data_IF_245303324695
#
_entry.id   IF_245303324695
#
_cell.length_a   1.000
_cell.length_b   1.000
_cell.length_c   1.000
_cell.angle_alpha   90.00
_cell.angle_beta   90.00
_cell.angle_gamma   90.00
#
_symmetry.space_group_name_H-M   'P 1'
#
loop_
_entity.id
_entity.type
_entity.pdbx_description
1 polymer ?
#
# COMPACT_ATOMS: atom_id res chain seq x y z
N UNK A 1 7.35 20.04 -3.98
CA UNK A 1 7.73 19.74 -2.57
C UNK A 1 7.34 18.66 -2.25
N UNK A 2 7.45 17.97 -0.93
CA UNK A 2 6.54 16.82 -0.13
C UNK A 2 5.73 17.83 0.52
N UNK A 3 4.33 17.16 0.38
CA UNK A 3 3.50 17.33 1.68
C UNK A 3 3.12 16.76 2.49
N UNK A 4 3.94 16.68 3.80
CA UNK A 4 3.99 15.97 5.01
C UNK A 4 3.32 16.09 5.46
N UNK A 5 1.84 16.58 5.92
CA UNK A 5 0.74 16.47 6.51
C UNK A 5 0.09 15.38 5.40
N UNK A 6 -0.10 15.46 4.30
CA UNK A 6 -0.49 14.53 3.35
C UNK A 6 0.21 13.11 3.56
N UNK A 7 1.50 13.16 3.19
CA UNK A 7 1.74 11.92 3.42
C UNK A 7 2.21 11.08 4.95
N UNK A 8 1.79 11.96 6.09
CA UNK A 8 1.45 11.80 7.20
C UNK A 8 0.11 10.83 7.50
N UNK A 9 -0.81 12.12 7.12
CA UNK A 9 -2.51 11.38 7.18
C UNK A 9 -2.68 9.83 6.27
N UNK A 10 -1.89 10.10 5.25
CA UNK A 10 -2.08 8.82 4.39
C UNK A 10 -1.71 7.62 5.28
N UNK A 11 -0.27 7.42 6.02
CA UNK A 11 0.01 6.52 6.64
C UNK A 11 -0.44 6.69 7.70
N UNK A 12 -1.02 7.13 8.54
CA UNK A 12 -1.69 7.06 9.65
C UNK A 12 -2.95 6.57 9.50
N UNK A 13 -3.85 6.66 8.28
CA UNK A 13 -5.25 6.46 8.49
C UNK A 13 -5.28 4.91 8.69
N UNK A 14 -6.17 4.57 9.17
CA UNK A 14 -6.64 3.09 9.01
C UNK A 14 -7.29 2.14 8.43
N UNK A 15 -6.56 1.34 7.57
CA UNK A 15 -7.22 0.29 6.72
C UNK A 15 -6.77 -0.61 6.56
N UNK A 16 -7.32 -1.92 7.04
CA UNK A 16 -6.69 -3.25 6.74
C UNK A 16 -7.67 -3.31 5.68
N UNK A 17 -7.56 -4.46 4.82
CA UNK A 17 -8.08 -5.10 3.96
C UNK A 17 -9.76 -5.49 4.57
N UNK A 18 -10.39 -4.75 3.64
CA UNK A 18 -12.37 -4.98 3.91
C UNK A 18 -12.42 -4.01 4.81
N UNK A 19 -11.60 -2.90 5.52
CA UNK A 19 -11.56 -1.59 6.77
C UNK A 19 -10.89 -0.07 6.13
N UNK A 20 -10.98 -0.04 4.67
CA UNK A 20 -10.22 0.81 4.04
C UNK A 20 -11.04 2.44 4.39
N UNK A 21 -12.36 2.58 4.88
CA UNK A 21 -13.25 3.49 4.95
C UNK A 21 -12.87 4.68 5.22
N UNK A 22 -11.15 5.14 6.05
CA UNK A 22 -10.43 6.35 6.38
C UNK A 22 -9.81 6.61 5.32
N UNK A 23 -9.17 5.59 4.54
CA UNK A 23 -8.57 5.89 3.67
C UNK A 23 -8.81 6.47 2.35
N UNK A 24 -9.95 5.55 1.94
CA UNK A 24 -11.08 6.33 0.90
C UNK A 24 -11.86 7.43 1.16
N UNK A 25 -11.77 8.39 2.35
CA UNK A 25 -12.46 9.23 2.78
C UNK A 25 -11.31 10.44 2.96
N UNK A 26 -10.22 10.06 3.58
CA UNK A 26 -8.82 11.01 2.83
C UNK A 26 -9.05 11.06 1.40
N UNK A 27 -8.84 10.59 0.53
CA UNK A 27 -8.73 10.24 -0.83
C UNK A 27 -9.33 11.29 -1.70
N UNK A 28 -10.74 11.12 -1.13
CA UNK A 28 -12.25 12.14 -1.41
C UNK A 28 -12.05 13.57 -0.70
N UNK A 29 -11.83 13.39 0.55
CA UNK A 29 -11.62 15.12 0.75
C UNK A 29 -10.54 15.55 -0.01
N UNK A 30 -9.12 15.04 -0.25
CA UNK A 30 -8.02 15.75 -1.32
C UNK A 30 -8.55 16.20 -2.54
N UNK A 31 -9.52 15.42 -3.22
CA UNK A 31 -9.24 15.18 -4.90
C UNK A 31 -11.27 15.37 -4.89
N UNK A 32 -12.01 16.21 -4.12
CA UNK A 32 -13.39 16.52 -3.93
C UNK A 32 -13.53 17.48 -4.96
N UNK A 33 -12.37 18.82 -4.50
CA UNK A 33 -12.58 20.16 -5.75
C UNK A 33 -12.26 19.90 -7.21
N UNK A 34 -11.42 18.80 -7.46
CA UNK A 34 -10.93 18.51 -8.63
C UNK A 34 -11.42 17.77 -9.71
N UNK A 35 -12.23 16.77 -9.47
CA UNK A 35 -12.73 15.61 -9.81
C UNK A 35 -14.21 14.99 -9.56
N UNK A 36 -14.46 14.37 -10.49
CA UNK A 36 -15.80 13.34 -10.33
C UNK A 36 -15.22 12.09 -9.45
N UNK A 37 -16.18 12.33 -8.36
CA UNK A 37 -15.80 11.09 -6.84
C UNK A 37 -17.25 10.11 -7.09
N UNK A 38 -16.83 8.80 -7.31
CA UNK A 38 -17.57 7.77 -7.15
C UNK A 38 -17.14 6.78 -6.53
N UNK A 39 -17.91 6.03 -5.62
CA UNK A 39 -17.66 3.91 -4.75
C UNK A 39 -18.54 3.34 -5.66
N UNK A 40 -17.16 2.63 -6.14
CA UNK A 40 -18.28 1.33 -6.55
C UNK A 40 -18.65 0.24 -5.93
N UNK A 41 -19.70 -0.87 -5.85
CA UNK A 41 -20.11 -2.16 -5.36
C UNK A 41 -19.09 -3.02 -4.41
N UNK A 42 -17.91 -2.67 -5.33
CA UNK A 42 -17.14 -3.33 -4.35
C UNK A 42 -16.15 -2.20 -3.78
N UNK A 43 -16.48 -1.60 -3.15
CA UNK A 43 -15.91 -0.68 -2.38
C UNK A 43 -14.33 0.26 -2.99
N UNK A 44 -13.95 0.68 -4.42
CA UNK A 44 -13.29 0.97 -4.90
C UNK A 44 -13.73 2.27 -4.78
N UNK A 45 -12.91 3.54 -4.91
CA UNK A 45 -13.19 4.85 -4.60
C UNK A 45 -12.46 5.26 -6.19
N UNK A 46 -13.57 6.01 -7.30
CA UNK A 46 -12.99 5.75 -8.66
C UNK A 46 -13.00 7.44 -9.05
N UNK A 47 -11.74 8.39 -8.67
CA UNK A 47 -11.79 9.92 -9.07
C UNK A 47 -11.19 10.22 -10.69
N UNK A 48 -12.22 10.88 -11.31
CA UNK A 48 -12.18 11.26 -12.83
C UNK A 48 -12.22 12.10 -13.12
N UNK A 49 -10.35 12.52 -13.79
CA UNK A 49 -10.39 13.75 -14.59
C UNK A 49 -10.74 13.48 -16.05
N UNK A 50 -11.51 14.17 -16.66
CA UNK A 50 -12.51 14.09 -17.73
C UNK A 50 -11.36 14.77 -18.63
N UNK A 51 -11.05 13.80 -19.84
CA UNK A 51 -9.92 14.40 -21.35
C UNK A 51 -10.66 15.19 -22.12
N UNK A 52 -10.31 16.21 -23.24
CA UNK A 52 -10.91 17.05 -23.68
C UNK A 52 -11.59 16.40 -24.74
N UNK A 53 -11.84 14.86 -25.55
CA UNK A 53 -13.08 14.13 -26.48
C UNK A 53 -12.81 12.45 -26.00
N UNK A 54 -13.23 11.47 -27.03
CA UNK A 54 -12.98 10.28 -27.02
C UNK A 54 -11.75 9.84 -27.37
N UNK A 55 -10.68 10.54 -26.36
CA UNK A 55 -9.19 9.91 -25.90
C UNK A 55 -9.90 8.09 -25.12
N UNK A 56 -8.49 7.81 -25.44
CA UNK A 56 -8.34 6.87 -24.23
C UNK A 56 -8.85 6.56 -22.62
N UNK A 57 -8.76 5.83 -21.85
CA UNK A 57 -8.99 5.31 -20.27
C UNK A 57 -7.98 4.85 -19.73
N UNK A 58 -7.05 6.19 -19.04
CA UNK A 58 -6.00 6.01 -18.29
C UNK A 58 -6.42 5.58 -17.13
N UNK A 59 -6.37 3.95 -16.48
CA UNK A 59 -6.83 3.79 -14.88
C UNK A 59 -5.00 4.25 -14.07
N UNK A 60 -5.20 4.71 -12.98
CA UNK A 60 -3.98 5.03 -12.25
C UNK A 60 -4.47 4.25 -10.61
N UNK A 61 -4.06 3.10 -10.33
CA UNK A 61 -4.38 2.84 -9.30
C UNK A 61 -3.12 2.50 -8.25
N UNK A 62 -3.83 2.32 -6.96
CA UNK A 62 -2.85 2.52 -5.64
C UNK A 62 -3.80 1.92 -5.06
N UNK A 63 -3.50 0.68 -3.95
CA UNK A 63 -4.55 -0.04 -3.20
C UNK A 63 -4.89 0.75 -1.92
N UNK A 64 -5.64 0.91 -1.36
CA UNK A 64 -6.11 1.86 -0.64
C UNK A 64 -5.63 0.62 1.44
N UNK A 65 -5.61 -0.83 0.97
CA UNK A 65 -5.54 -1.41 2.40
C UNK A 65 -4.25 -1.19 2.75
N UNK A 66 -3.94 -1.93 4.14
CA UNK A 66 -2.44 -2.12 4.78
C UNK A 66 -2.70 -3.48 5.26
N UNK A 67 -1.67 -4.32 5.70
CA UNK A 67 -1.82 -5.50 6.33
C UNK A 67 -1.89 -5.34 7.84
N UNK A 68 -2.48 -6.54 8.58
CA UNK A 68 -2.84 -5.89 9.97
C UNK A 68 -3.66 -7.47 10.15
N UNK A 69 -4.12 -7.58 11.36
CA UNK A 69 -4.98 -8.89 12.17
C UNK A 69 -6.84 -8.19 12.08
N UNK A 70 -7.69 -9.26 12.22
CA UNK A 70 -8.48 -9.54 12.48
C UNK A 70 -8.87 -10.05 14.01
N UNK A 71 -9.10 -9.92 14.98
CA UNK A 71 -10.01 -10.38 16.29
C UNK A 71 -10.59 -11.73 15.67
N UNK A 72 -9.87 -13.13 16.13
CA UNK A 72 -10.64 -14.22 15.51
C UNK A 72 -11.57 -14.78 16.81
N UNK A 73 -10.78 -14.77 18.25
CA UNK A 73 -11.45 -14.80 19.44
C UNK A 73 -11.02 -14.39 20.39
N UNK A 74 -12.16 -14.19 21.63
CA UNK A 74 -11.32 -13.74 23.06
C UNK A 74 -11.41 -15.06 23.98
N UNK A 75 -10.12 -14.76 24.32
CA UNK A 75 -9.85 -15.93 25.71
C UNK A 75 -10.68 -15.54 27.28
N UNK A 76 -11.33 -16.64 28.22
CA UNK A 76 -11.80 -16.42 28.90
C UNK A 76 -10.47 -15.29 30.22
N UNK A 77 -9.44 -15.24 29.83
CA UNK A 77 -8.54 -14.24 30.41
C UNK A 77 -8.06 -13.33 30.24
N UNK A 78 -9.01 -13.03 29.17
CA UNK A 78 -8.96 -11.56 27.99
C UNK A 78 -8.06 -11.25 26.92
N UNK A 79 -7.49 -12.36 26.62
CA UNK A 79 -6.71 -12.25 25.72
C UNK A 79 -7.42 -12.46 24.34
N UNK A 80 -6.57 -11.45 23.15
CA UNK A 80 -7.37 -11.79 21.64
C UNK A 80 -6.68 -12.31 20.81
N UNK A 81 -7.31 -13.91 20.31
CA UNK A 81 -6.63 -14.54 19.15
C UNK A 81 -6.85 -13.86 17.93
N UNK A 82 -5.68 -13.96 16.86
CA UNK A 82 -5.86 -12.81 15.47
C UNK A 82 -6.01 -13.95 14.33
N UNK A 83 -6.05 -13.52 13.65
CA UNK A 83 -5.71 -14.18 11.95
C UNK A 83 -5.17 -13.11 11.18
N UNK A 84 -3.92 -13.23 10.52
CA UNK A 84 -3.09 -11.87 10.07
C UNK A 84 -4.19 -11.71 8.56
N UNK A 85 -4.84 -10.45 8.48
CA UNK A 85 -5.07 -9.73 6.84
C UNK A 85 -4.01 -9.23 5.97
N UNK A 86 -3.31 -9.73 4.74
CA UNK A 86 -1.81 -9.72 4.28
C UNK A 86 -0.71 -10.71 4.81
N UNK A 87 0.37 -10.44 3.67
CA UNK A 87 1.28 -11.44 4.46
C UNK A 87 2.02 -10.36 5.54
N UNK A 88 2.11 -11.40 6.42
CA UNK A 88 3.23 -11.06 7.95
C UNK A 88 4.59 -12.05 7.90
N UNK A 89 5.79 -11.34 8.26
CA UNK A 89 6.75 -11.99 8.44
C UNK A 89 7.24 -12.26 10.26
N UNK A 90 6.43 -13.85 10.40
CA UNK A 90 6.10 -14.08 11.87
C UNK A 90 7.37 -13.34 13.10
N UNK A 91 8.78 -13.44 12.24
CA UNK A 91 10.08 -13.09 13.04
C UNK A 91 9.33 -11.13 13.84
N UNK A 92 8.88 -10.57 13.26
CA UNK A 92 8.95 -9.41 13.28
C UNK A 92 7.74 -8.97 14.69
N UNK A 93 6.86 -9.85 14.54
CA UNK A 93 5.49 -10.01 15.14
C UNK A 93 5.67 -9.46 16.69
N UNK A 94 6.52 -10.52 17.20
CA UNK A 94 6.71 -10.71 18.49
C UNK A 94 6.64 -9.38 19.49
N UNK A 95 5.99 -8.34 20.58
CA UNK A 95 6.44 -7.33 21.01
C UNK A 95 6.13 -5.85 20.17
N UNK A 96 5.14 -6.12 19.59
CA UNK A 96 4.94 -5.07 18.58
C UNK A 96 3.59 -4.12 18.92
N UNK A 97 3.84 -3.31 19.02
CA UNK A 97 2.41 -2.51 19.57
C UNK A 97 1.01 -2.52 18.80
N UNK A 98 0.26 -2.53 18.66
CA UNK A 98 -1.10 -2.34 17.86
C UNK A 98 -2.11 -1.30 18.29
N UNK A 99 -3.42 -1.44 17.56
CA UNK A 99 -4.66 -0.78 17.92
C UNK A 99 -5.33 -1.75 16.90
N UNK A 100 -6.46 -1.92 18.27
CA UNK A 100 -7.76 -2.35 17.99
C UNK A 100 -8.84 -1.21 17.89
N UNK A 101 -9.49 -1.41 16.68
CA UNK A 101 -10.69 -1.03 16.32
C UNK A 101 -11.59 -1.61 16.39
N UNK A 102 -12.85 -0.59 17.15
CA UNK A 102 -14.12 -0.94 17.78
C UNK A 102 -14.96 0.00 16.43
N UNK A 103 -15.97 -0.85 17.03
CA UNK A 103 -17.53 -0.43 15.87
C UNK A 103 -17.56 1.13 16.05
N UNK A 104 -17.37 1.11 17.57
CA UNK A 104 -18.30 3.11 18.39
C UNK A 104 -17.04 4.04 17.52
N UNK A 105 -15.73 3.42 16.55
CA UNK A 105 -14.72 4.42 16.53
C UNK A 105 -13.71 4.37 17.25
N UNK A 106 -13.69 4.06 18.36
CA UNK A 106 -12.30 3.78 19.41
C UNK A 106 -11.29 2.94 19.41
N UNK A 107 -9.98 3.37 18.88
CA UNK A 107 -8.88 2.57 18.93
C UNK A 107 -8.14 2.30 20.53
N UNK A 108 -8.08 0.99 21.00
CA UNK A 108 -7.62 0.65 22.22
C UNK A 108 -6.02 -0.30 21.66
N UNK A 109 -5.12 0.51 22.80
CA UNK A 109 -4.03 0.23 22.35
C UNK A 109 -3.12 -1.09 22.96
N UNK A 110 -2.54 -2.25 22.36
CA UNK A 110 -2.38 -3.22 22.73
C UNK A 110 -0.79 -3.74 22.17
N UNK A 111 -0.65 -5.35 22.85
CA UNK A 111 0.43 -5.35 22.17
C UNK A 111 0.25 -7.17 21.62
N UNK A 112 1.23 -7.24 20.48
CA UNK A 112 1.38 -8.54 20.27
C UNK A 112 2.15 -9.34 21.25
N UNK A 113 1.48 -10.46 22.32
CA UNK A 113 2.00 -10.97 23.27
C UNK A 113 2.55 -12.64 22.61
N UNK A 114 3.46 -13.21 23.46
CA UNK A 114 3.68 -14.87 23.42
C UNK A 114 4.08 -14.86 24.52
N UNK A 115 3.98 -15.98 24.76
CA UNK A 115 5.25 -16.46 25.81
C UNK A 115 6.46 -16.50 26.10
N UNK A 116 6.85 -15.53 27.17
CA UNK A 116 8.28 -14.80 27.48
C UNK A 116 9.22 -16.59 27.07
N UNK A 117 10.77 -16.46 26.60
CA UNK A 117 11.44 -17.27 26.18
C UNK A 117 11.94 -18.22 28.06
N UNK A 118 11.83 -17.67 28.92
CA UNK A 118 11.94 -17.99 30.24
C UNK A 118 11.03 -18.95 30.85
N UNK A 119 9.92 -19.24 30.00
CA UNK A 119 9.15 -20.01 30.42
C UNK A 119 8.46 -21.00 28.81
N UNK A 120 9.61 -21.29 28.23
CA UNK A 120 9.47 -21.75 27.08
C UNK A 120 10.68 -22.98 27.19
N UNK A 121 10.16 -24.38 26.87
CA UNK A 121 11.41 -25.11 26.57
C UNK A 121 12.40 -25.04 25.88
N UNK A 122 13.59 -25.55 25.61
CA UNK A 122 14.69 -24.90 25.81
C UNK A 122 14.84 -24.95 23.70
N UNK A 123 14.09 -26.00 23.57
CA UNK A 123 14.30 -26.34 21.80
C UNK A 123 13.15 -25.25 21.20
N UNK A 124 12.02 -24.98 21.65
CA UNK A 124 11.29 -23.97 21.69
C UNK A 124 11.59 -22.17 20.90
N UNK A 125 12.77 -21.92 22.03
CA UNK A 125 13.03 -20.83 22.45
C UNK A 125 14.36 -20.44 20.67
N UNK A 126 14.15 -21.09 19.99
CA UNK A 126 15.07 -21.38 18.75
C UNK A 126 14.15 -21.34 17.84
N UNK A 127 12.81 -21.46 17.71
CA UNK A 127 11.87 -21.34 16.79
C UNK A 127 10.94 -20.16 16.71
N UNK A 128 10.87 -20.04 15.14
CA UNK A 128 9.92 -19.05 14.93
C UNK A 128 8.54 -19.38 15.23
N UNK A 129 7.81 -18.22 16.40
CA UNK A 129 6.74 -18.82 16.26
C UNK A 129 5.17 -18.28 15.08
N UNK A 130 4.56 -19.67 15.02
CA UNK A 130 3.59 -19.41 14.64
C UNK A 130 2.71 -18.03 15.03
N UNK A 131 2.11 -17.61 13.78
CA UNK A 131 0.86 -16.27 14.52
C UNK A 131 -0.54 -17.39 15.14
N UNK A 132 -0.83 -18.17 15.03
CA UNK A 132 -1.24 -19.30 16.17
C UNK A 132 -1.38 -19.18 17.31
N UNK A 133 0.23 -18.89 17.81
CA UNK A 133 0.81 -18.92 19.42
C UNK A 133 0.83 -17.40 19.40
N UNK A 134 0.91 -16.39 19.02
CA UNK A 134 0.44 -15.29 19.13
C UNK A 134 -0.91 -14.51 19.32
N UNK A 135 -0.72 -13.57 20.89
CA UNK A 135 -2.33 -13.34 21.06
C UNK A 135 -1.81 -11.91 20.60
N UNK A 136 -2.72 -10.73 21.35
CA UNK A 136 -2.98 -9.29 21.72
C UNK A 136 -3.50 -9.30 23.37
N UNK A 137 -2.66 -8.56 24.11
CA UNK A 137 -2.99 -8.21 24.95
C UNK A 137 -3.14 -6.77 25.43
N UNK A 138 -4.46 -6.19 26.16
CA UNK A 138 -4.74 -4.97 26.14
C UNK A 138 -4.56 -4.54 27.29
N UNK A 139 -3.91 -5.42 28.32
CA UNK A 139 -4.29 -5.51 30.37
C UNK A 139 -5.56 -6.29 30.78
N UNK A 140 -6.10 -6.21 29.77
CA UNK A 140 -7.39 -7.46 30.33
C UNK A 140 -7.22 -8.19 31.12
N UNK A 141 -8.13 -8.40 32.38
CA UNK A 141 -7.94 -9.93 33.10
C UNK A 141 -9.33 -10.81 33.05
N UNK A 142 -10.43 -10.40 31.95
CA UNK A 142 -11.29 -11.39 31.84
C UNK A 142 -11.92 -10.61 30.30
N UNK A 143 -12.72 -11.89 29.96
CA UNK A 143 -13.82 -11.67 28.50
C UNK A 143 -14.35 -10.25 28.76
N UNK A 144 -14.72 -10.00 30.48
CA UNK A 144 -15.85 -8.68 30.21
C UNK A 144 -15.35 -7.94 29.91
N UNK A 145 -13.99 -7.33 30.56
CA UNK A 145 -13.58 -6.18 30.46
C UNK A 145 -12.61 -6.12 29.21
N UNK A 146 -12.35 -6.92 28.50
CA UNK A 146 -12.50 -7.05 26.76
C UNK A 146 -14.01 -6.28 26.15
N UNK A 147 -14.90 -6.75 26.93
CA UNK A 147 -16.23 -6.64 26.66
C UNK A 147 -16.67 -5.33 26.46
N UNK A 148 -16.57 -4.49 27.43
CA UNK A 148 -16.30 -3.36 28.25
C UNK A 148 -16.00 -1.94 27.76
N UNK A 149 -14.34 -2.53 26.61
CA UNK A 149 -13.79 -1.72 25.72
C UNK A 149 -14.27 -1.71 24.47
N UNK A 150 -15.36 -2.64 24.36
CA UNK A 150 -15.97 -2.59 22.97
C UNK A 150 -15.35 -3.53 21.89
N UNK A 151 -14.25 -4.18 22.39
CA UNK A 151 -13.53 -5.32 21.65
C UNK A 151 -14.70 -6.66 21.28
N UNK A 152 -14.72 -6.80 19.97
CA UNK A 152 -15.42 -8.33 20.01
C UNK A 152 -14.84 -8.81 18.87
N UNK A 153 -15.27 -10.08 18.69
CA UNK A 153 -14.60 -11.32 17.10
C UNK A 153 -15.19 -9.91 15.53
N UNK A 154 -14.17 -9.79 14.68
CA UNK A 154 -13.99 -9.63 14.12
C UNK A 154 -13.70 -8.08 13.92
N UNK A 155 -13.22 -7.50 14.91
CA UNK A 155 -12.50 -6.51 14.93
C UNK A 155 -11.07 -6.01 14.68
N UNK A 156 -10.65 -5.04 13.59
CA UNK A 156 -9.58 -4.70 12.89
C UNK A 156 -8.56 -4.69 14.08
N UNK A 157 -7.22 -4.53 13.29
CA UNK A 157 -6.33 -4.49 14.27
C UNK A 157 -4.93 -3.81 13.26
N UNK A 158 -4.34 -2.57 13.65
CA UNK A 158 -3.50 -2.32 12.89
C UNK A 158 -2.47 -2.01 13.59
N UNK A 159 -1.13 -2.16 13.01
CA UNK A 159 0.32 -1.25 13.88
C UNK A 159 -0.05 -0.03 14.67
N UNK A 160 0.20 0.10 15.44
CA UNK A 160 0.67 1.17 16.21
C UNK A 160 2.00 2.31 16.33
N UNK A 161 2.23 3.19 14.90
CA UNK A 161 3.13 3.48 14.30
C UNK A 161 2.92 5.14 14.23
N UNK A 162 3.81 5.51 14.40
CA UNK A 162 3.99 7.25 13.78
C UNK A 162 4.64 7.52 12.77
N UNK A 163 4.01 8.06 11.94
CA UNK A 163 5.46 8.49 10.82
C UNK A 163 6.28 9.51 11.23
N UNK A 164 7.78 9.74 11.07
CA UNK A 164 8.31 10.67 11.94
C UNK A 164 9.43 10.50 10.79
N UNK A 165 10.28 11.93 10.65
CA UNK A 165 11.42 11.89 9.66
C UNK A 165 12.46 11.20 10.14
N UNK A 166 13.64 10.61 9.44
CA UNK A 166 14.77 10.22 10.25
C UNK A 166 16.27 11.45 10.25
N UNK A 167 16.98 11.34 10.86
CA UNK A 167 18.09 12.69 10.65
C UNK A 167 18.92 12.34 9.48
N UNK A 168 18.60 11.58 8.72
CA UNK A 168 19.34 11.72 7.44
C UNK A 168 18.32 12.20 6.41
N UNK A 169 18.76 13.29 5.83
CA UNK A 169 17.42 14.28 4.93
C UNK A 169 17.11 13.13 3.84
N UNK A 170 15.87 13.37 3.62
CA UNK A 170 14.78 12.75 3.18
C UNK A 170 13.95 11.90 3.41
N UNK A 171 14.68 10.92 4.63
CA UNK A 171 14.09 9.84 4.78
C UNK A 171 12.85 9.59 6.25
N UNK A 172 12.00 8.67 5.95
CA UNK A 172 10.99 8.51 6.43
C UNK A 172 10.58 7.24 7.04
N UNK A 173 10.12 6.94 8.40
CA UNK A 173 9.84 6.14 8.86
C UNK A 173 8.46 5.95 9.36
N UNK A 174 7.60 5.02 8.83
CA UNK A 174 6.13 4.99 9.32
C UNK A 174 5.54 3.40 8.97
N UNK A 175 4.55 3.34 9.40
CA UNK A 175 3.51 2.30 8.70
C UNK A 175 3.32 2.40 7.39
N UNK A 176 2.99 1.31 6.73
CA UNK A 176 1.59 1.29 5.28
C UNK A 176 2.48 2.17 4.78
N UNK A 177 3.74 2.14 4.20
CA UNK A 177 4.01 2.86 2.92
C UNK A 177 3.99 1.96 1.72
N UNK A 178 3.41 0.51 2.03
CA UNK A 178 2.76 -0.46 0.93
C UNK A 178 1.57 -0.55 1.52
N UNK A 179 0.41 0.16 0.90
CA UNK A 179 0.66 0.71 -0.32
C UNK A 179 0.46 2.63 -0.22
N UNK A 180 0.42 3.24 0.82
CA UNK A 180 0.58 4.71 1.51
C UNK A 180 0.53 5.74 0.21
N UNK A 181 2.35 4.90 0.27
CA UNK A 181 3.39 5.86 -0.82
C UNK A 181 2.49 5.86 -2.03
N UNK A 182 1.78 4.76 -2.96
CA UNK A 182 1.00 4.42 -3.66
C UNK A 182 0.14 5.88 -3.85
N UNK A 183 -1.23 5.55 -2.51
CA UNK A 183 -1.91 6.60 -2.44
C UNK A 183 -1.65 8.21 -2.53
N UNK A 184 -0.24 8.27 -1.70
CA UNK A 184 -0.06 9.76 -1.71
C UNK A 184 0.26 10.44 -3.20
N UNK A 185 0.74 9.41 -4.04
CA UNK A 185 1.84 9.67 -5.52
C UNK A 185 0.36 9.85 -6.11
N UNK A 186 -0.69 8.91 -6.24
CA UNK A 186 -2.14 9.01 -6.70
C UNK A 186 -2.97 10.37 -6.61
N UNK A 187 -3.14 11.04 -5.29
CA UNK A 187 -3.39 12.33 -4.77
C UNK A 187 -2.77 13.03 -5.88
N UNK A 188 -1.53 13.41 -5.80
CA UNK A 188 -0.66 14.27 -6.02
C UNK A 188 -0.49 14.40 -7.49
N UNK A 189 -0.80 13.09 -8.11
CA UNK A 189 -0.83 13.18 -9.64
C UNK A 189 -1.81 13.88 -10.37
N UNK A 190 -3.27 13.56 -9.53
CA UNK A 190 -4.57 13.69 -9.87
C UNK A 190 -4.39 15.72 -9.33
N UNK A 191 -4.03 16.11 -8.71
CA UNK A 191 -3.87 17.61 -8.27
C UNK A 191 -3.01 18.37 -8.98
N UNK A 192 -1.94 17.43 -9.83
CA UNK A 192 -0.88 17.91 -10.84
C UNK A 192 -1.58 18.39 -12.16
N UNK A 193 -2.60 17.40 -12.45
CA UNK A 193 -3.05 17.21 -13.46
C UNK A 193 -4.36 17.70 -14.05
N UNK A 194 -5.00 18.19 -12.34
CA UNK A 194 -6.19 19.20 -12.15
C UNK A 194 -6.56 20.22 -13.40
N UNK A 195 -7.20 20.37 -14.27
CA UNK A 195 -7.42 21.75 -14.97
C UNK A 195 -6.24 21.81 -15.78
N UNK A 196 -5.57 20.22 -16.59
CA UNK A 196 -4.73 20.73 -17.77
C UNK A 196 -5.42 19.51 -18.80
N UNK A 197 -5.44 20.34 -20.18
CA UNK A 197 -5.99 19.96 -21.14
C UNK A 197 -5.58 18.57 -21.82
N UNK A 198 -6.45 17.08 -20.90
CA UNK A 198 -5.55 15.96 -20.92
C UNK A 198 -6.20 15.36 -22.46
N UNK A 199 -5.62 14.72 -23.14
CA UNK A 199 -6.17 13.93 -24.40
C UNK A 199 -6.80 12.54 -23.65
N UNK A 200 -6.64 12.04 -22.94
CA UNK A 200 -7.22 10.86 -22.36
C UNK A 200 -8.03 11.26 -21.11
N UNK A 201 -9.23 10.36 -20.33
CA UNK A 201 -9.39 10.23 -19.22
C UNK A 201 -8.87 10.03 -18.52
N UNK A 202 -8.93 10.39 -17.63
CA UNK A 202 -7.52 9.47 -16.19
C UNK A 202 -8.33 9.44 -15.41
N UNK A 203 -8.80 7.99 -15.03
CA UNK A 203 -9.50 7.51 -13.80
C UNK A 203 -8.10 7.17 -12.15
N UNK A 204 -8.06 8.04 -11.55
CA UNK A 204 -7.48 7.53 -10.31
C UNK A 204 -7.97 6.38 -9.01
N UNK A 205 -7.76 4.95 -9.11
CA UNK A 205 -8.69 4.24 -8.31
C UNK A 205 -8.12 3.79 -6.96
N UNK A 206 -8.37 3.71 -6.06
CA UNK A 206 -7.95 3.40 -5.01
C UNK A 206 -9.26 2.02 -5.20
N UNK A 207 -8.07 1.24 -4.62
CA UNK A 207 -8.55 -0.24 -4.80
C UNK A 207 -8.81 -0.95 -3.14
N UNK A 208 -9.51 -1.75 -3.25
CA UNK A 208 -9.47 -2.70 -1.88
C UNK A 208 -8.95 -3.88 -1.72
N UNK A 209 -8.77 -4.43 -0.78
CA UNK A 209 -7.93 -5.63 -0.45
C UNK A 209 -7.60 -5.99 -1.29
N UNK A 210 -6.34 -5.83 -1.54
CA UNK A 210 -5.01 -6.11 -2.48
C UNK A 210 -4.77 -6.86 -1.91
N UNK A 211 -3.66 -6.87 -1.03
CA UNK A 211 -3.16 -7.91 0.26
C UNK A 211 -3.51 -9.29 0.57
N UNK A 212 -5.13 -9.06 0.63
CA UNK A 212 -5.86 -10.87 0.17
C UNK A 212 -5.90 -11.10 -0.79
N UNK A 213 -5.42 -10.59 -2.12
CA UNK A 213 -5.81 -11.38 -2.87
C UNK A 213 -6.20 -10.21 -4.34
N UNK A 214 -5.42 -8.99 -4.55
CA UNK A 214 -5.97 -7.83 -5.54
C UNK A 214 -7.45 -8.00 -5.92
N UNK A 215 -8.20 -7.65 -4.74
CA UNK A 215 -10.02 -8.10 -5.26
C UNK A 215 -10.33 -6.74 -5.86
N UNK A 216 -9.90 -5.41 -5.33
CA UNK A 216 -10.72 -4.54 -5.70
C UNK A 216 -10.70 -4.00 -6.95
N UNK A 217 -8.88 -4.37 -7.66
CA UNK A 217 -8.65 -4.40 -8.88
C UNK A 217 -9.01 -5.54 -9.94
N UNK A 218 -9.57 -6.65 -9.22
CA UNK A 218 -10.64 -7.60 -10.30
C UNK A 218 -12.08 -7.27 -10.60
N UNK A 219 -11.98 -6.22 -9.37
CA UNK A 219 -13.59 -5.91 -9.32
C UNK A 219 -13.87 -4.45 -10.21
N UNK A 220 -13.20 -4.23 -11.03
CA UNK A 220 -13.20 -2.90 -11.81
C UNK A 220 -14.27 -3.06 -13.21
N UNK A 221 -15.41 -1.94 -12.97
CA UNK A 221 -16.67 -2.05 -13.72
C UNK A 221 -16.13 -1.58 -15.31
N UNK A 222 -15.49 -0.97 -15.62
CA UNK A 222 -14.79 -0.63 -16.52
C UNK A 222 -12.94 -1.61 -16.96
N UNK A 223 -13.08 -1.27 -18.10
CA UNK A 223 -11.79 -1.90 -18.31
C UNK A 223 -11.10 -0.71 -18.92
N UNK A 224 -9.99 -0.33 -18.87
CA UNK A 224 -8.88 0.64 -19.12
C UNK A 224 -8.59 0.51 -20.15
N UNK A 225 -8.14 1.60 -20.91
CA UNK A 225 -6.77 1.27 -22.17
C UNK A 225 -5.42 1.12 -22.15
N UNK A 226 -5.22 1.97 -21.05
CA UNK A 226 -4.00 1.85 -19.84
C UNK A 226 -3.89 1.81 -18.47
N UNK A 227 -3.28 0.34 -18.22
CA UNK A 227 -3.42 0.76 -16.44
C UNK A 227 -1.95 1.06 -16.11
N UNK A 228 -1.68 1.93 -15.47
CA UNK A 228 -0.47 2.83 -14.03
C UNK A 228 -1.07 2.21 -12.81
N UNK A 229 0.04 0.83 -12.26
CA UNK A 229 -0.10 0.97 -11.26
C UNK A 229 1.30 1.57 -10.04
N UNK A 230 0.66 2.52 -9.15
CA UNK A 230 1.33 2.78 -8.14
C UNK A 230 1.50 2.36 -7.23
N UNK A 231 2.72 1.55 -6.41
CA UNK A 231 2.87 0.63 -5.69
C UNK A 231 4.22 1.06 -4.60
N UNK A 232 4.09 0.34 -3.31
CA UNK A 232 5.44 0.47 -2.51
C UNK A 232 6.48 -0.68 -2.40
N UNK A 233 6.93 -1.32 -3.02
CA UNK A 233 7.21 -2.28 -3.11
C UNK A 233 8.93 -2.45 -2.16
N UNK A 234 9.44 -3.30 -2.18
CA UNK A 234 10.19 -3.75 -1.38
C UNK A 234 11.38 -3.04 -2.16
N UNK A 235 12.46 -2.24 -0.73
CA UNK A 235 13.61 -1.97 -1.25
C UNK A 235 14.82 -3.19 -1.30
N UNK A 236 16.03 -3.37 -2.19
CA UNK A 236 16.98 -4.72 -1.75
C UNK A 236 18.03 -3.89 -1.52
N UNK A 237 18.22 -2.30 -0.88
CA UNK A 237 19.73 -2.23 0.13
C UNK A 237 20.19 -2.08 1.27
N UNK A 238 18.68 -3.29 1.47
CA UNK A 238 19.70 -3.60 3.14
C UNK A 238 20.72 -4.09 3.32
N UNK A 239 21.39 -4.13 4.59
CA UNK A 239 22.81 -4.77 5.08
C UNK A 239 22.81 -6.42 4.69
N UNK A 240 23.65 -6.83 3.90
CA UNK A 240 24.02 -8.01 3.51
C UNK A 240 22.91 -8.39 1.68
N UNK A 241 22.87 -7.25 1.42
CA UNK A 241 22.32 -7.42 0.03
C UNK A 241 23.38 -6.94 -1.10
N UNK A 242 24.18 -7.70 -1.41
CA UNK A 242 25.10 -7.15 -2.42
C UNK A 242 25.63 -7.86 -4.06
N UNK A 243 25.64 -7.14 -4.70
CA UNK A 243 25.25 -7.65 -6.36
C UNK A 243 24.81 -6.81 -7.11
N UNK A 244 24.99 -7.70 -8.40
CA UNK A 244 24.05 -7.05 -9.99
C UNK A 244 22.69 -6.97 -9.78
N UNK A 245 21.78 -7.85 -8.99
CA UNK A 245 20.77 -7.94 -9.30
C UNK A 245 19.75 -7.08 -7.87
N UNK A 246 20.61 -5.84 -7.17
CA UNK A 246 19.67 -5.63 -6.27
C UNK A 246 19.04 -4.25 -7.45
N UNK A 247 17.39 -4.28 -6.41
CA UNK A 247 16.33 -3.70 -7.42
C UNK A 247 16.14 -3.10 -6.49
N UNK A 248 15.71 -1.76 -6.61
CA UNK A 248 15.29 -0.61 -5.81
C UNK A 248 16.18 -0.08 -4.41
N UNK A 249 16.90 1.02 -4.97
CA UNK A 249 17.74 1.61 -3.56
C UNK A 249 17.03 2.91 -3.46
N UNK A 250 16.42 3.05 -2.22
CA UNK A 250 16.78 3.96 -1.59
C UNK A 250 16.86 6.10 -2.22
N UNK A 251 16.13 6.95 -2.61
CA UNK A 251 17.40 8.10 -3.46
C UNK A 251 17.65 8.11 -4.89
N UNK A 252 17.15 6.44 -5.54
CA UNK A 252 17.29 6.41 -6.93
C UNK A 252 16.46 6.20 -7.90
N UNK A 253 15.26 6.65 -7.31
CA UNK A 253 14.12 7.12 -7.90
C UNK A 253 13.24 6.17 -8.56
N UNK A 254 11.90 6.46 -8.40
CA UNK A 254 11.02 5.54 -9.07
C UNK A 254 11.60 4.15 -9.31
N UNK A 255 10.74 2.89 -9.54
CA UNK A 255 10.87 1.56 -9.99
C UNK A 255 10.24 1.73 -11.00
N UNK A 256 10.64 1.00 -12.10
CA UNK A 256 9.86 0.40 -13.77
C UNK A 256 9.62 -0.42 -13.49
N UNK A 257 9.20 -1.49 -12.92
CA UNK A 257 8.66 -3.18 -12.76
C UNK A 257 8.18 -3.43 -14.58
N UNK A 258 9.44 -4.02 -14.84
CA UNK A 258 9.22 -4.62 -16.10
C UNK A 258 8.74 -5.89 -16.17
N UNK A 259 9.00 -6.96 -14.96
CA UNK A 259 8.09 -8.03 -14.35
C UNK A 259 8.24 -8.48 -13.25
N UNK A 260 7.06 -9.30 -12.88
CA UNK A 260 6.98 -9.79 -11.33
C UNK A 260 6.22 -11.33 -12.16
N UNK A 261 5.92 -12.04 -10.72
CA UNK A 261 4.97 -13.25 -11.42
C UNK A 261 3.76 -12.72 -12.07
N UNK A 262 3.10 -12.08 -11.72
CA UNK A 262 1.27 -11.93 -11.90
C UNK A 262 1.62 -10.77 -12.74
N UNK A 263 2.43 -9.93 -13.70
CA UNK A 263 2.67 -9.13 -14.66
C UNK A 263 3.70 -8.75 -15.95
N UNK A 264 3.57 -8.47 -16.59
CA UNK A 264 4.41 -8.87 -17.99
C UNK A 264 4.55 -7.12 -18.55
N UNK A 265 5.06 -6.03 -17.80
CA UNK A 265 4.69 -4.86 -18.82
C UNK A 265 5.19 -5.33 -20.34
N UNK A 266 4.55 -4.41 -21.19
CA UNK A 266 4.21 -5.01 -22.87
C UNK A 266 5.96 -4.15 -23.30
N UNK A 267 6.83 -4.91 -23.60
CA UNK A 267 8.28 -4.19 -24.30
C UNK A 267 7.77 -2.86 -24.69
N UNK A 268 7.09 -2.49 -26.01
CA UNK A 268 6.64 -1.03 -26.19
C UNK A 268 6.42 0.07 -25.27
N UNK A 269 5.92 -0.61 -24.31
CA UNK A 269 5.54 0.59 -23.20
C UNK A 269 6.38 0.62 -21.96
N UNK A 270 7.21 -0.11 -21.87
CA UNK A 270 8.24 -0.30 -21.28
C UNK A 270 9.51 0.47 -22.03
N UNK A 271 9.92 0.31 -23.13
CA UNK A 271 10.98 1.31 -23.64
C UNK A 271 10.25 2.77 -24.08
N UNK A 272 8.81 2.95 -23.90
CA UNK A 272 8.65 4.19 -24.55
C UNK A 272 8.97 4.94 -22.70
N UNK A 273 8.56 4.02 -21.27
CA UNK A 273 8.42 5.08 -20.50
C UNK A 273 9.78 5.06 -20.17
N UNK A 274 10.65 4.30 -20.32
CA UNK A 274 12.30 4.69 -19.93
C UNK A 274 12.75 5.67 -20.90
N UNK A 275 12.49 5.51 -22.15
CA UNK A 275 12.34 6.94 -22.59
C UNK A 275 12.49 8.12 -22.47
N UNK A 276 11.16 8.19 -21.70
CA UNK A 276 10.73 9.15 -21.19
C UNK A 276 10.91 10.04 -20.19
N UNK A 277 11.54 8.90 -19.10
CA UNK A 277 12.19 9.00 -17.77
C UNK A 277 13.81 10.03 -18.27
N UNK A 278 14.25 9.07 -19.00
CA UNK A 278 15.57 9.97 -19.53
C UNK A 278 15.47 11.20 -20.07
N UNK A 279 14.38 11.26 -21.32
CA UNK A 279 14.11 12.41 -21.61
C UNK A 279 13.85 14.08 -20.60
N UNK A 280 12.88 12.98 -19.80
CA UNK A 280 12.69 14.17 -18.96
C UNK A 280 13.24 14.71 -17.53
N UNK A 281 14.79 13.72 -17.80
CA UNK A 281 15.69 13.77 -16.47
C UNK A 281 14.95 13.18 -15.36
N UNK A 282 14.14 12.13 -15.42
CA UNK A 282 13.50 11.79 -14.12
C UNK A 282 14.11 10.75 -13.52
N UNK A 283 14.59 10.48 -12.56
CA UNK A 283 15.52 9.34 -11.74
C UNK A 283 14.17 8.10 -11.82
N UNK A 284 14.53 7.21 -12.55
CA UNK A 284 14.35 5.99 -12.03
C UNK A 284 14.99 4.46 -12.31
N UNK A 285 14.57 3.47 -11.74
CA UNK A 285 15.14 1.73 -12.00
C UNK A 285 14.34 1.03 -12.36
N UNK A 286 15.01 0.57 -13.16
CA UNK A 286 14.01 -0.75 -14.05
C UNK A 286 14.11 -1.91 -13.25
N UNK A 287 13.19 -2.93 -12.99
CA UNK A 287 13.39 -3.74 -12.38
C UNK A 287 12.43 -4.76 -12.62
N UNK A 288 12.87 -6.26 -12.39
CA UNK A 288 12.34 -7.22 -12.86
C UNK A 288 12.36 -8.40 -12.05
N UNK A 289 11.45 -8.75 -10.98
CA UNK A 289 11.10 -9.51 -9.64
C UNK A 289 10.52 -10.89 -9.86
N UNK A 290 11.57 -11.50 -9.17
CA UNK A 290 11.16 -13.05 -8.84
C UNK A 290 9.55 -13.08 -8.39
N UNK A 291 9.26 -12.47 -6.87
CA UNK A 291 8.13 -12.68 -6.40
C UNK A 291 7.48 -11.27 -6.14
N UNK A 292 6.14 -12.12 -5.53
CA UNK A 292 5.30 -10.78 -5.16
C UNK A 292 4.48 -10.62 -6.65
N UNK A 293 3.39 -9.69 -6.37
CA UNK A 293 2.59 -8.88 -7.28
C UNK A 293 1.82 -7.83 -6.89
N UNK A 294 0.70 -7.33 -8.05
CA UNK A 294 0.20 -5.63 -7.43
C UNK A 294 -1.36 -6.13 -8.17
N UNK A 295 -1.93 -4.79 -7.76
CA UNK A 295 -3.01 -4.60 -8.93
C UNK A 295 -2.79 -5.01 -10.66
N UNK A 296 -2.07 -5.03 -11.29
CA UNK A 296 -1.23 -5.18 -12.45
C UNK A 296 -1.74 -6.45 -12.69
N UNK A 297 -1.79 -7.33 -11.67
CA UNK A 297 -2.29 -9.11 -11.57
C UNK A 297 -3.58 -9.19 -12.59
N UNK A 298 -4.52 -8.39 -12.61
CA UNK A 298 -5.69 -8.07 -13.39
C UNK A 298 -5.93 -8.13 -14.52
N UNK A 299 -4.68 -7.17 -14.78
CA UNK A 299 -4.67 -6.99 -16.89
C UNK A 299 -5.07 -8.20 -17.57
N UNK A 300 -4.71 -8.87 -17.25
CA UNK A 300 -4.75 -10.44 -18.53
C UNK A 300 -6.02 -11.02 -17.97
N UNK A 301 -6.59 -11.43 -16.47
CA UNK A 301 -7.60 -12.10 -16.61
C UNK A 301 -9.07 -11.58 -15.91
N UNK A 302 -8.82 -10.13 -16.14
CA UNK A 302 -9.97 -9.11 -15.97
C UNK A 302 -10.13 -8.12 -16.46
N UNK A 303 -9.01 -7.34 -17.38
CA UNK A 303 -8.78 -5.95 -17.92
C UNK A 303 -8.74 -6.77 -19.10
N UNK A 304 -9.00 -8.31 -19.80
CA UNK A 304 -8.82 -8.60 -21.37
C UNK A 304 -7.57 -8.62 -22.09
N UNK A 305 -6.05 -8.06 -21.29
CA UNK A 305 -5.14 -7.89 -22.07
C UNK A 305 -4.77 -6.45 -22.38
N UNK A 306 -5.55 -5.94 -21.14
CA UNK A 306 -5.13 -4.05 -21.13
C UNK A 306 -3.37 -3.84 -20.36
N UNK A 307 -2.54 -3.09 -21.34
CA UNK A 307 -1.27 -3.29 -20.92
C UNK A 307 -1.27 -2.40 -19.67
N UNK A 308 0.03 -2.73 -18.77
CA UNK A 308 -0.03 -2.62 -17.37
C UNK A 308 1.17 -2.43 -17.19
N UNK A 309 1.60 -1.25 -16.59
CA UNK A 309 3.16 -0.40 -16.17
C UNK A 309 2.94 -0.61 -14.21
N UNK A 310 3.72 -0.76 -13.84
CA UNK A 310 3.82 -0.62 -12.33
C UNK A 310 4.82 0.24 -12.10
N UNK A 311 4.76 1.47 -11.44
CA UNK A 311 5.91 2.39 -10.29
C UNK A 311 5.45 2.28 -8.86
N UNK A 312 6.81 2.05 -8.87
CA UNK A 312 7.45 1.51 -7.46
C UNK A 312 7.60 2.41 -6.64
N UNK A 313 7.27 3.35 -5.47
CA UNK A 313 8.52 3.80 -4.43
C UNK A 313 8.88 3.23 -3.72
N UNK A 314 10.42 2.75 -3.83
CA UNK A 314 11.09 1.66 -2.92
C UNK A 314 10.80 1.78 -1.21
N UNK A 315 10.30 0.73 -0.88
CA UNK A 315 10.52 0.84 0.84
C UNK A 315 10.92 -0.37 1.70
N UNK A 316 12.30 0.42 2.27
CA UNK A 316 12.63 -0.89 2.86
C UNK A 316 11.67 -1.16 4.28
N UNK A 317 11.53 -2.96 4.86
CA UNK A 317 10.89 -3.51 5.66
C UNK A 317 9.55 -3.60 5.39
N UNK A 318 9.12 -3.30 3.88
CA UNK A 318 7.55 -3.47 4.07
C UNK A 318 7.01 -4.57 4.54
N UNK A 319 5.87 -4.85 4.90
CA UNK A 319 5.49 -6.40 5.43
C UNK A 319 5.54 -6.38 6.82
N UNK A 320 5.84 -5.50 7.34
CA UNK A 320 6.24 -5.07 9.03
C UNK A 320 5.77 -3.86 9.89
N UNK A 321 5.85 -3.63 10.96
CA UNK A 321 5.54 -2.56 11.53
C UNK A 321 6.11 -1.50 10.58
N UNK A 322 7.48 -1.22 10.58
CA UNK A 322 7.77 0.04 10.20
C UNK A 322 8.23 0.26 8.80
N UNK A 323 8.34 0.95 7.33
CA UNK A 323 9.29 0.89 6.73
C UNK A 323 9.49 2.16 6.54
N UNK A 324 10.49 2.30 5.81
CA UNK A 324 11.65 3.59 5.51
C UNK A 324 11.26 3.52 4.15
N UNK A 325 11.19 5.14 3.56
CA UNK A 325 11.37 5.39 2.00
C UNK A 325 11.94 6.99 2.09
N UNK A 326 12.30 7.18 0.83
CA UNK A 326 13.27 8.34 0.42
C UNK A 326 11.93 9.68 -0.38
N UNK A 327 11.73 10.39 0.45
CA UNK A 327 10.74 11.47 -0.23
C UNK A 327 11.01 11.77 -1.41
N UNK A 328 12.62 12.03 -2.39
CA UNK A 328 12.54 11.77 -3.87
C UNK A 328 12.54 10.81 -4.57
N UNK A 329 12.19 9.54 -4.22
CA UNK A 329 11.51 8.43 -5.01
C UNK A 329 10.09 8.66 -5.13
N UNK A 330 9.42 9.28 -4.40
CA UNK A 330 8.01 9.32 -4.30
C UNK A 330 7.72 10.79 -5.06
N UNK A 331 7.96 11.85 -5.75
CA UNK A 331 8.61 12.90 -6.49
C UNK A 331 8.51 12.48 -7.96
N UNK A 332 10.13 11.57 -7.62
CA UNK A 332 10.33 10.76 -9.18
C UNK A 332 9.32 9.85 -9.76
N UNK A 333 8.39 9.22 -8.93
CA UNK A 333 7.06 8.69 -8.88
C UNK A 333 5.98 9.79 -9.60
N UNK A 334 5.89 10.45 -9.02
CA UNK A 334 4.63 11.44 -9.38
C UNK A 334 5.22 12.45 -11.05
N UNK A 335 5.97 12.57 -11.09
CA UNK A 335 6.45 13.19 -11.91
C UNK A 335 6.79 11.87 -13.66
N UNK A 336 6.92 11.24 -13.10
CA UNK A 336 7.01 9.67 -14.32
C UNK A 336 5.35 9.59 -14.56
N UNK A 337 4.63 9.59 -13.72
CA UNK A 337 3.45 9.35 -13.83
C UNK A 337 2.55 10.33 -14.69
N UNK A 338 2.87 11.78 -14.55
CA UNK A 338 2.36 12.84 -14.83
C UNK A 338 3.09 13.07 -16.63
N UNK A 339 4.42 12.86 -16.53
CA UNK A 339 4.66 12.48 -17.74
C UNK A 339 4.14 11.72 -18.76
N UNK A 340 4.29 10.62 -18.11
CA UNK A 340 3.09 9.45 -19.21
C UNK A 340 1.70 9.62 -19.08
N UNK A 341 1.08 10.50 -18.50
CA UNK A 341 -0.45 10.70 -18.89
C UNK A 341 -0.38 11.79 -19.50
N UNK A 342 0.45 12.79 -19.64
CA UNK A 342 0.02 13.75 -20.87
C UNK A 342 1.19 13.55 -22.10
N UNK A 343 1.62 12.38 -21.98
CA UNK A 343 1.87 11.45 -23.42
C UNK A 343 1.12 10.34 -23.81
N UNK A 344 0.33 10.15 -23.21
CA UNK A 344 -1.13 9.09 -23.89
C UNK A 344 -1.88 10.07 -24.80
N UNK A 345 -1.81 9.31 -26.04
CA UNK A 345 -2.42 10.33 -27.49
C UNK A 345 -3.28 8.99 -27.81
N UNK A 346 -4.44 8.99 -28.47
CA UNK A 346 -5.18 8.09 -29.33
C UNK A 346 -4.19 7.23 -30.30
#
# INVERSE_FOLDING_TARGET
MLNRDLLERCSHAAGVSGFESEVRALIAEELQDCCDITETVAGNLVCQLKGSGEGPVVALLAHMDEIGFMVQGITPDGFLLIVPLGGWWNHTLPSQRVLVHTRDGRRIPGQIGTRPPHLLPEGQRRQVMETESLFIDIGASCADEVAACGIRIGCAVTPDVTMQPLEIPHRWMGKAFDNRAGVYCMIEVMRRLAGEPLECTLQAIGTVQEEVGTRGARALEQTPDLAIVLEGPPADDTFGQSGICRQGVLGKGVQVRLYDPTNITPPALADTVLELAEREGIACQPTVRRTGGTDAAASYPHWFGCPAVVFGVPVRYIHSHNGILDDRDLESCIELTCALVRNVSK
#
